data_IF_458047617354
#
_entry.id   IF_458047617354
#
_cell.length_a   1.000
_cell.length_b   1.000
_cell.length_c   1.000
_cell.angle_alpha   90.00
_cell.angle_beta   90.00
_cell.angle_gamma   90.00
#
_symmetry.space_group_name_H-M   'P 1'
#
loop_
_entity.id
_entity.type
_entity.pdbx_description
1 polymer ?
#
# COMPACT_ATOMS: atom_id res chain seq x y z
N UNK A 1 -22.12 -0.31 10.68
CA UNK A 1 -22.35 0.86 10.02
C UNK A 1 -21.90 1.21 8.83
N UNK A 2 -22.64 1.43 7.71
CA UNK A 2 -21.89 1.82 6.69
C UNK A 2 -21.13 3.15 5.97
N UNK A 3 -20.42 3.39 5.49
CA UNK A 3 -19.50 4.54 5.40
C UNK A 3 -20.43 5.40 4.18
N UNK A 4 -20.80 6.12 4.42
CA UNK A 4 -21.81 7.37 3.38
C UNK A 4 -21.31 8.24 2.90
N UNK A 5 -21.67 8.93 2.33
CA UNK A 5 -21.21 10.43 2.08
C UNK A 5 -21.61 11.33 3.02
N UNK A 6 -23.14 11.08 3.98
CA UNK A 6 -23.63 11.59 5.17
C UNK A 6 -22.90 10.98 6.31
N UNK A 7 -22.48 10.07 6.17
CA UNK A 7 -22.00 9.39 7.54
C UNK A 7 -20.28 8.55 6.87
N UNK A 8 -19.74 9.26 6.71
CA UNK A 8 -18.32 9.66 6.79
C UNK A 8 -17.34 9.13 7.84
N UNK A 9 -17.41 7.80 7.63
CA UNK A 9 -15.90 6.93 8.58
C UNK A 9 -14.49 7.81 8.29
N UNK A 10 -14.03 7.99 9.63
CA UNK A 10 -12.62 8.40 9.57
C UNK A 10 -12.05 7.23 10.70
N UNK A 11 -10.94 6.76 9.91
CA UNK A 11 -9.75 6.12 10.69
C UNK A 11 -9.03 6.58 11.25
N UNK A 12 -8.33 7.99 10.11
CA UNK A 12 -6.85 8.62 10.80
C UNK A 12 -7.64 10.38 11.05
N UNK A 13 -9.00 10.70 10.91
CA UNK A 13 -9.85 11.63 11.33
C UNK A 13 -8.49 13.04 10.52
N UNK A 14 -9.35 14.14 10.29
CA UNK A 14 -9.13 15.32 9.45
C UNK A 14 -8.07 15.76 9.90
N UNK A 15 -7.47 15.91 10.82
CA UNK A 15 -6.10 16.49 11.43
C UNK A 15 -4.89 15.58 11.12
N UNK A 16 -5.53 14.20 10.99
CA UNK A 16 -3.93 13.05 10.71
C UNK A 16 -3.88 12.96 9.65
N UNK A 17 -5.25 12.67 8.62
CA UNK A 17 -5.37 12.89 7.21
C UNK A 17 -4.24 14.08 6.82
N UNK A 18 -4.57 15.45 6.86
CA UNK A 18 -3.89 16.24 6.75
C UNK A 18 -2.45 16.32 6.64
N UNK A 19 -2.47 15.90 8.30
CA UNK A 19 -0.64 16.20 8.56
C UNK A 19 -0.17 14.86 6.89
N UNK A 20 -0.89 13.82 7.25
CA UNK A 20 -0.31 12.81 5.84
C UNK A 20 0.19 13.50 4.73
N UNK A 21 -0.95 13.71 4.57
CA UNK A 21 -1.25 14.65 2.78
C UNK A 21 -0.10 15.69 2.75
N UNK A 22 -0.16 16.74 3.45
CA UNK A 22 1.11 17.63 3.78
C UNK A 22 2.65 17.24 3.46
N UNK A 23 2.73 16.39 4.54
CA UNK A 23 3.88 15.50 4.29
C UNK A 23 4.67 14.65 2.98
N UNK A 24 3.54 14.25 2.26
CA UNK A 24 3.83 13.60 1.42
C UNK A 24 4.31 14.34 0.24
N UNK A 25 3.42 15.78 0.12
CA UNK A 25 3.52 16.54 -1.25
C UNK A 25 5.09 17.13 -0.55
N UNK A 26 5.14 17.28 0.58
CA UNK A 26 6.49 18.20 0.60
C UNK A 26 7.65 17.64 0.53
N UNK A 27 7.49 16.23 1.04
CA UNK A 27 8.89 15.23 0.70
C UNK A 27 9.69 15.30 -0.36
N UNK A 28 10.50 15.55 -0.17
CA UNK A 28 11.82 15.36 -1.19
C UNK A 28 12.54 14.10 -1.44
N UNK A 29 11.98 13.06 -0.28
CA UNK A 29 12.64 11.61 0.23
C UNK A 29 12.74 11.33 -0.67
N UNK A 30 13.06 10.38 -1.38
CA UNK A 30 13.13 9.65 -3.17
C UNK A 30 12.01 8.72 -2.92
N UNK A 31 11.93 7.68 -1.73
CA UNK A 31 11.26 6.74 -1.04
C UNK A 31 10.22 7.21 -0.11
N UNK A 32 8.97 7.42 -0.33
CA UNK A 32 7.56 7.47 0.83
C UNK A 32 7.44 6.54 1.52
N UNK A 33 7.70 6.00 3.28
CA UNK A 33 7.17 5.16 3.86
C UNK A 33 6.17 5.48 4.45
N UNK A 34 4.79 4.59 4.58
CA UNK A 34 3.67 4.96 5.06
C UNK A 34 3.62 3.49 5.92
N UNK A 35 3.34 3.66 7.57
CA UNK A 35 3.29 2.79 8.83
C UNK A 35 1.65 3.10 8.72
N UNK A 36 1.32 1.87 8.88
CA UNK A 36 -0.16 1.70 9.32
C UNK A 36 -0.63 0.17 9.58
N UNK A 37 -0.99 0.27 10.63
CA UNK A 37 -1.17 -1.23 11.54
C UNK A 37 -2.30 -2.17 10.83
N UNK A 38 -2.92 -1.49 9.99
CA UNK A 38 -3.84 -2.48 8.78
C UNK A 38 -3.54 -2.46 7.67
N UNK A 39 -3.72 -3.67 6.36
CA UNK A 39 -4.25 -3.42 5.30
C UNK A 39 -4.82 -2.59 4.62
N UNK A 40 -4.47 -2.22 2.97
CA UNK A 40 -5.23 -1.52 2.55
C UNK A 40 -6.51 -1.79 2.09
N UNK A 41 -6.49 -3.43 1.28
CA UNK A 41 -7.33 -4.16 0.80
C UNK A 41 -7.20 -5.40 1.16
N UNK A 42 -6.83 -6.16 2.01
CA UNK A 42 -6.92 -6.90 2.89
C UNK A 42 -7.93 -7.18 3.91
N UNK A 43 -9.48 -7.70 4.13
CA UNK A 43 -10.42 -7.52 4.66
C UNK A 43 -10.00 -7.79 5.92
N UNK A 44 -10.16 -6.74 7.17
CA UNK A 44 -9.72 -7.41 8.26
C UNK A 44 -11.14 -7.84 9.49
N UNK A 45 -11.44 -8.68 10.83
CA UNK A 45 -12.38 -8.72 11.22
C UNK A 45 -13.12 -10.16 10.75
N UNK A 46 -13.79 -10.27 11.95
CA UNK A 46 -14.18 -11.81 11.60
C UNK A 46 -15.86 -11.59 10.85
N UNK A 47 -16.96 -10.22 11.23
CA UNK A 47 -18.23 -10.08 10.56
C UNK A 47 -18.69 -8.65 10.56
N UNK A 48 -18.17 -8.32 9.17
CA UNK A 48 -19.03 -6.71 8.97
C UNK A 48 -19.99 -6.63 8.84
N UNK A 49 -21.55 -7.93 8.78
CA UNK A 49 -22.55 -7.04 9.07
C UNK A 49 -22.74 -6.95 10.36
N UNK A 50 -22.34 -7.30 11.46
CA UNK A 50 -22.76 -6.51 13.08
C UNK A 50 -22.45 -5.51 13.12
N UNK A 51 -20.57 -5.48 12.94
CA UNK A 51 -19.92 -4.34 14.01
C UNK A 51 -18.88 -3.77 13.73
N UNK A 52 -19.71 -3.94 12.17
CA UNK A 52 -18.47 -2.63 11.55
C UNK A 52 -17.13 -3.67 11.14
N UNK A 53 -16.09 -2.76 10.65
CA UNK A 53 -14.67 -3.55 10.20
C UNK A 53 -13.68 -2.79 10.94
N UNK A 54 -11.93 -2.84 11.26
CA UNK A 54 -11.45 -1.96 12.15
C UNK A 54 -10.56 -1.76 10.81
N UNK A 55 -10.84 -2.00 9.86
CA UNK A 55 -9.25 -2.09 8.77
C UNK A 55 -9.69 -1.23 7.48
N UNK A 56 -9.34 -0.76 6.69
CA UNK A 56 -9.11 -0.12 5.41
C UNK A 56 -10.56 -0.17 4.58
N UNK A 57 -10.11 -1.73 3.64
CA UNK A 57 -10.90 -2.44 2.89
C UNK A 57 -11.81 -3.58 3.71
N UNK A 58 -13.20 -3.49 3.47
CA UNK A 58 -14.14 -4.48 4.08
C UNK A 58 -15.08 -4.60 2.80
N UNK A 59 -15.21 -4.13 1.72
CA UNK A 59 -15.84 -5.23 0.75
C UNK A 59 -14.89 -5.79 -0.24
N UNK A 60 -16.28 -6.39 -0.82
CA UNK A 60 -15.28 -7.41 -1.66
C UNK A 60 -16.17 -7.17 -3.55
N UNK A 61 -16.76 -5.95 -3.41
CA UNK A 61 -17.34 -4.93 -4.91
C UNK A 61 -17.10 -4.05 -4.96
N UNK A 62 -17.25 -3.35 -5.79
CA UNK A 62 -16.78 -1.83 -6.10
C UNK A 62 -18.32 -0.80 -6.03
N UNK A 63 -19.13 -1.45 -5.33
CA UNK A 63 -20.44 -0.70 -4.44
C UNK A 63 -19.88 -0.11 -3.22
N UNK A 64 -19.56 0.95 -3.49
CA UNK A 64 -19.45 1.88 -1.53
C UNK A 64 -20.55 2.09 -0.72
N UNK A 65 -21.89 1.09 -1.41
CA UNK A 65 -22.82 1.34 -0.30
C UNK A 65 -23.14 0.10 0.32
N UNK A 66 -22.42 -0.86 -0.51
CA UNK A 66 -21.89 -2.47 0.68
C UNK A 66 -20.66 -2.13 1.24
N UNK A 67 -20.04 -1.06 1.18
CA UNK A 67 -18.66 -1.46 2.13
C UNK A 67 -19.19 -0.49 3.52
N UNK A 68 -18.11 -1.25 4.91
CA UNK A 68 -18.56 -1.19 5.82
C UNK A 68 -17.15 -0.35 6.52
N UNK A 69 -15.74 -0.75 5.85
CA UNK A 69 -14.61 -0.36 6.33
C UNK A 69 -14.31 1.49 6.46
N UNK A 70 -13.36 1.45 5.84
CA UNK A 70 -12.77 2.92 5.64
C UNK A 70 -12.23 3.69 3.99
N UNK A 71 -13.13 2.65 3.31
CA UNK A 71 -12.78 2.64 1.94
C UNK A 71 -12.72 4.17 1.05
N UNK A 72 -13.41 4.77 1.77
CA UNK A 72 -13.96 6.30 1.66
C UNK A 72 -12.58 7.29 1.54
N UNK A 73 -12.03 7.11 2.58
CA UNK A 73 -10.79 7.47 3.27
C UNK A 73 -9.57 7.40 2.50
N UNK A 74 -9.87 6.10 2.35
CA UNK A 74 -8.44 5.26 1.62
C UNK A 74 -8.28 5.85 0.14
N UNK A 75 -9.46 5.97 -0.44
CA UNK A 75 -9.50 6.72 -2.00
C UNK A 75 -9.38 7.96 -1.68
N UNK A 76 -9.69 9.36 -0.70
CA UNK A 76 -8.92 9.99 -0.95
C UNK A 76 -7.48 10.59 -0.88
N UNK A 77 -7.17 9.54 0.00
CA UNK A 77 -6.01 9.07 0.26
C UNK A 77 -4.50 9.37 -0.88
N UNK A 78 -5.24 7.76 -1.69
CA UNK A 78 -4.79 7.53 -3.19
C UNK A 78 -5.38 8.36 -4.03
N UNK A 79 -6.37 9.31 -3.96
CA UNK A 79 -6.89 10.24 -5.39
C UNK A 79 -5.53 11.52 -4.92
N UNK A 80 -5.62 11.59 -3.77
CA UNK A 80 -4.32 12.76 -3.39
C UNK A 80 -2.91 12.42 -4.00
N UNK A 81 -2.66 11.36 -3.61
CA UNK A 81 -1.27 10.55 -3.86
C UNK A 81 -1.05 10.59 -5.49
N UNK A 82 -2.49 10.37 -6.43
CA UNK A 82 -1.91 10.41 -7.62
C UNK A 82 -2.55 11.98 -8.25
N UNK A 83 -3.24 12.75 -7.87
CA UNK A 83 -3.65 14.33 -8.04
C UNK A 83 -2.30 14.64 -8.24
N UNK A 84 -1.56 14.54 -7.05
CA UNK A 84 0.11 14.96 -7.14
C UNK A 84 0.70 14.69 -7.39
N UNK A 85 0.81 13.50 -8.28
CA UNK A 85 2.22 12.21 -9.25
C UNK A 85 2.98 12.39 -7.73
N UNK A 86 2.60 11.90 -6.67
CA UNK A 86 3.30 11.41 -5.56
C UNK A 86 4.00 10.12 -6.09
N UNK A 87 5.26 10.14 -6.53
CA UNK A 87 6.32 8.84 -6.47
C UNK A 87 6.81 7.97 -5.23
N UNK A 88 6.87 6.62 -5.94
CA UNK A 88 7.71 6.23 -4.89
C UNK A 88 7.27 5.79 -3.32
N UNK A 89 5.98 5.62 -3.58
CA UNK A 89 4.91 5.16 -2.03
C UNK A 89 4.86 3.99 -1.96
N UNK A 90 5.29 3.26 -0.47
CA UNK A 90 5.28 1.54 0.27
C UNK A 90 4.60 2.29 1.21
N UNK A 91 3.67 1.17 1.14
CA UNK A 91 2.93 1.00 2.68
C UNK A 91 3.57 -0.02 3.54
N UNK A 92 3.70 -0.22 4.94
CA UNK A 92 4.03 -1.21 5.55
C UNK A 92 3.18 -1.43 6.56
N UNK A 93 2.93 -2.86 6.05
CA UNK A 93 1.70 -3.10 7.45
C UNK A 93 1.68 -4.52 7.95
N UNK A 94 0.26 -4.70 8.79
CA UNK A 94 0.31 -5.96 9.62
C UNK A 94 -0.58 -6.27 9.45
N UNK A 95 -1.29 -6.95 11.23
CA UNK A 95 -2.47 -7.32 11.41
C UNK A 95 -3.27 -8.63 11.06
N UNK A 96 -3.24 -9.32 9.79
CA UNK A 96 -3.48 -9.87 9.29
C UNK A 96 -3.10 -11.61 9.48
N UNK A 97 -1.96 -11.09 10.21
CA UNK A 97 -1.46 -12.75 10.77
C UNK A 97 -0.50 -13.61 9.69
N UNK A 98 -0.64 -12.67 8.60
CA UNK A 98 0.31 -13.80 7.39
C UNK A 98 1.25 -12.56 6.29
N UNK A 99 1.59 -12.49 5.68
CA UNK A 99 2.38 -11.88 5.03
C UNK A 99 2.05 -11.79 3.16
N UNK A 100 2.14 -10.92 2.76
CA UNK A 100 1.85 -10.22 1.65
C UNK A 100 2.45 -9.22 1.08
N UNK A 101 2.62 -9.13 -0.48
CA UNK A 101 3.14 -7.68 -1.03
C UNK A 101 2.45 -7.79 -2.08
N UNK A 102 1.84 -6.51 -2.04
CA UNK A 102 0.96 -6.15 -3.36
C UNK A 102 1.22 -5.17 -3.91
N UNK A 103 0.58 -4.79 -5.41
CA UNK A 103 1.00 -3.64 -5.93
C UNK A 103 -0.26 -2.91 -6.53
N UNK A 104 -0.34 -1.95 -6.10
CA UNK A 104 -1.54 -0.97 -6.64
C UNK A 104 -1.62 -0.53 -7.81
N UNK A 105 -2.14 -0.36 -8.78
CA UNK A 105 -2.31 0.40 -9.86
C UNK A 105 -3.17 0.89 -10.74
N UNK A 106 -3.83 1.99 -9.35
CA UNK A 106 -5.02 2.81 -9.94
C UNK A 106 -4.93 3.88 -10.25
N UNK A 107 -5.84 4.59 -11.32
CA UNK A 107 -6.12 5.03 -11.42
C UNK A 107 -7.00 6.61 -11.09
N UNK A 108 -6.61 7.39 -10.15
CA UNK A 108 -7.97 7.30 -9.17
C UNK A 108 -9.01 8.64 -9.98
N UNK A 109 -7.85 9.40 -10.28
CA UNK A 109 -7.89 10.66 -11.00
C UNK A 109 -8.71 10.50 -12.40
N UNK A 110 -8.58 9.61 -13.01
CA UNK A 110 -8.78 8.73 -14.66
C UNK A 110 -7.97 9.91 -15.55
N UNK A 111 -7.20 10.15 -15.35
CA UNK A 111 -5.64 11.31 -16.48
C UNK A 111 -5.21 10.17 -16.99
N UNK A 112 -5.05 8.46 -16.86
CA UNK A 112 -4.46 7.67 -17.75
C UNK A 112 -2.83 7.59 -17.38
N UNK A 113 -2.68 8.19 -15.81
CA UNK A 113 -1.50 7.74 -15.36
C UNK A 113 -1.50 7.40 -13.89
N UNK A 114 -1.73 5.92 -13.91
CA UNK A 114 -2.25 5.30 -12.43
C UNK A 114 -1.15 5.50 -11.41
N UNK A 115 -1.31 5.82 -10.54
CA UNK A 115 -0.50 5.30 -9.27
C UNK A 115 0.19 4.40 -9.25
N UNK A 116 1.34 3.87 -9.03
CA UNK A 116 2.27 3.00 -8.12
C UNK A 116 2.51 3.31 -7.33
N UNK A 117 1.77 2.26 -6.18
CA UNK A 117 1.81 1.56 -4.74
C UNK A 117 2.40 0.62 -4.26
N UNK A 118 2.98 0.54 -3.60
CA UNK A 118 3.32 -0.75 -3.09
C UNK A 118 3.16 -1.15 -1.68
N UNK A 119 2.80 -2.15 -1.45
CA UNK A 119 1.83 -2.48 -0.43
C UNK A 119 2.87 -3.84 0.55
N UNK A 120 3.69 -4.08 1.94
CA UNK A 120 4.46 -4.64 2.43
C UNK A 120 3.52 -5.22 3.57
N UNK A 121 2.94 -6.14 3.69
CA UNK A 121 1.99 -6.94 4.54
C UNK A 121 2.90 -7.79 5.37
N UNK A 122 3.49 -8.15 6.67
CA UNK A 122 4.15 -8.78 7.62
C UNK A 122 3.76 -9.29 8.97
N UNK A 123 3.89 -10.19 9.66
CA UNK A 123 3.81 -10.71 10.80
C UNK A 123 2.63 -11.86 10.58
N UNK A 124 2.41 -12.32 12.23
CA UNK A 124 3.08 -12.10 13.20
C UNK A 124 4.05 -12.74 13.45
N UNK A 125 4.85 -12.05 14.68
CA UNK A 125 6.19 -12.54 15.09
C UNK A 125 5.86 -13.68 16.34
N UNK A 126 4.70 -13.43 17.00
CA UNK A 126 4.23 -14.63 18.31
C UNK A 126 3.07 -14.81 18.64
N UNK A 127 2.25 -14.20 17.67
CA UNK A 127 0.37 -14.69 17.50
C UNK A 127 0.17 -15.54 16.59
N UNK A 128 -1.18 -16.10 17.20
CA UNK A 128 -1.17 -17.13 15.96
C UNK A 128 -1.21 -16.71 14.78
N UNK A 129 -0.61 -17.75 13.96
CA UNK A 129 -0.53 -17.61 12.16
C UNK A 129 -1.98 -18.20 11.58
N UNK A 130 -1.98 -17.08 11.07
CA UNK A 130 -3.68 -17.19 9.88
C UNK A 130 -2.82 -17.86 8.45
N UNK A 131 -4.27 -18.59 7.79
CA UNK A 131 -3.70 -19.33 6.60
C UNK A 131 -3.09 -20.73 6.82
N UNK A 132 -2.96 -21.58 5.99
CA UNK A 132 -2.21 -22.97 5.26
C UNK A 132 -1.27 -22.91 4.56
N UNK A 133 -0.41 -22.56 4.63
CA UNK A 133 0.74 -22.90 3.47
C UNK A 133 0.36 -23.08 2.05
N UNK A 134 0.11 -22.42 1.38
CA UNK A 134 -0.39 -22.53 0.08
C UNK A 134 -2.17 -22.95 -0.37
N UNK A 135 -2.47 -22.16 0.97
CA UNK A 135 -4.57 -22.02 0.82
C UNK A 135 -3.98 -20.74 -0.08
N UNK A 136 -4.79 -20.44 -1.15
CA UNK A 136 -5.45 -19.06 -1.24
C UNK A 136 -5.61 -17.96 -0.21
N UNK A 137 -5.44 -17.06 -0.60
CA UNK A 137 -5.74 -15.29 -0.30
C UNK A 137 -7.04 -15.51 0.30
N UNK A 138 -7.51 -14.98 1.84
CA UNK A 138 -9.13 -14.05 1.35
C UNK A 138 -9.04 -12.97 0.32
N UNK A 139 -10.37 -13.17 -0.64
CA UNK A 139 -10.74 -12.13 -1.28
C UNK A 139 -10.76 -11.00 -1.28
N UNK A 140 -9.65 -10.21 -1.66
CA UNK A 140 -9.16 -9.05 -1.91
C UNK A 140 -10.33 -7.99 -1.72
N UNK A 141 -9.77 -6.58 -1.26
CA UNK A 141 -11.15 -5.43 -1.98
C UNK A 141 -10.30 -5.05 -3.34
N UNK A 142 -11.89 -5.23 -4.25
CA UNK A 142 -11.00 -4.67 -5.59
C UNK A 142 -11.05 -3.43 -6.04
N UNK A 143 -11.08 -2.59 -5.31
CA UNK A 143 -11.25 -0.96 -5.30
C UNK A 143 -9.96 -0.53 -6.15
N UNK A 144 -8.75 -0.81 -5.63
CA UNK A 144 -7.34 -0.27 -6.10
C UNK A 144 -6.82 -1.41 -6.98
N UNK A 145 -7.28 -2.68 -7.53
CA UNK A 145 -7.27 -3.49 -8.27
C UNK A 145 -5.53 -3.92 -7.72
N UNK A 146 -5.88 -4.81 -6.43
CA UNK A 146 -4.63 -5.24 -6.28
C UNK A 146 -3.86 -6.06 -7.03
N UNK A 147 -2.58 -6.23 -7.35
CA UNK A 147 -2.00 -7.49 -7.80
C UNK A 147 -1.12 -8.05 -6.90
N UNK A 148 -1.34 -8.74 -6.48
CA UNK A 148 -0.26 -10.26 -5.49
C UNK A 148 0.83 -10.33 -5.84
N UNK A 149 1.82 -10.08 -5.65
CA UNK A 149 3.79 -10.21 -5.69
C UNK A 149 3.63 -11.57 -5.14
N UNK A 150 3.50 -11.57 -4.05
CA UNK A 150 4.09 -12.75 -2.82
C UNK A 150 2.85 -12.77 -1.96
N UNK A 151 2.71 -14.09 -1.48
CA UNK A 151 2.71 -14.48 0.00
C UNK A 151 2.11 -15.77 0.55
N UNK A 152 2.06 -15.94 1.73
CA UNK A 152 2.51 -17.15 2.31
C UNK A 152 1.48 -16.92 3.96
N UNK A 153 1.01 -18.23 4.00
CA UNK A 153 0.42 -18.47 5.31
C UNK A 153 0.70 -19.28 6.07
N UNK A 154 0.54 -19.28 7.29
CA UNK A 154 1.18 -20.22 7.93
C UNK A 154 2.42 -20.13 8.83
N UNK A 155 3.09 -19.09 8.59
CA UNK A 155 4.43 -18.78 9.30
C UNK A 155 4.30 -17.54 10.21
N UNK A 156 5.26 -17.72 10.97
CA UNK A 156 5.92 -16.60 11.88
C UNK A 156 7.13 -15.99 10.95
N UNK A 157 7.04 -14.54 11.37
CA UNK A 157 7.52 -13.59 10.05
C UNK A 157 7.88 -12.45 10.36
N UNK A 158 8.58 -11.98 9.76
CA UNK A 158 8.47 -10.09 9.46
C UNK A 158 9.15 -9.78 8.08
N UNK A 159 9.28 -7.87 8.03
CA UNK A 159 9.75 -7.73 6.76
C UNK A 159 10.86 -7.35 6.72
N UNK A 160 11.90 -7.33 6.50
CA UNK A 160 13.27 -7.11 6.04
C UNK A 160 13.25 -6.18 4.43
N UNK A 161 13.10 -4.29 5.22
CA UNK A 161 13.01 -3.43 4.14
C UNK A 161 14.49 -2.40 4.54
N UNK A 162 14.85 -2.37 3.39
CA UNK A 162 15.97 -1.19 2.99
C UNK A 162 15.96 -0.60 2.04
N UNK A 163 16.30 0.59 1.93
CA UNK A 163 16.72 1.58 1.03
C UNK A 163 18.51 1.57 0.93
N UNK A 164 18.67 1.05 -0.26
CA UNK A 164 20.31 1.02 -0.70
C UNK A 164 20.61 1.93 -2.26
N UNK A 165 21.90 2.31 -2.39
CA UNK A 165 22.25 2.67 -3.54
C UNK A 165 22.68 1.39 -4.20
N UNK A 166 22.20 1.01 -5.68
CA UNK A 166 22.55 -0.13 -6.64
C UNK A 166 23.04 0.69 -7.51
N UNK A 167 24.04 -0.64 -8.12
CA UNK A 167 24.79 0.04 -9.28
C UNK A 167 24.66 0.40 -10.26
N UNK A 168 23.33 0.81 -11.07
CA UNK A 168 22.72 1.66 -11.58
C UNK A 168 22.62 2.96 -10.68
N UNK A 169 23.14 3.64 -10.02
CA UNK A 169 23.72 4.37 -9.25
C UNK A 169 22.24 5.26 -8.50
N UNK A 170 20.75 4.72 -8.39
CA UNK A 170 20.07 4.92 -7.85
C UNK A 170 19.62 4.17 -6.58
N UNK A 171 18.41 4.83 -5.99
CA UNK A 171 18.31 4.41 -4.07
C UNK A 171 17.31 3.33 -4.53
N UNK A 172 17.33 2.28 -4.66
CA UNK A 172 16.32 1.04 -4.52
C UNK A 172 15.93 0.87 -2.99
N UNK A 173 14.43 0.73 -3.01
CA UNK A 173 13.93 -0.01 -2.07
C UNK A 173 13.76 -1.41 -2.27
N UNK A 174 14.65 -2.43 -1.34
CA UNK A 174 14.25 -3.89 -1.29
C UNK A 174 13.95 -4.30 -0.22
N UNK A 175 13.21 -5.31 -0.32
CA UNK A 175 12.41 -6.16 0.97
C UNK A 175 12.15 -7.63 0.48
N UNK A 176 12.47 -8.16 1.67
CA UNK A 176 12.49 -9.56 1.47
C UNK A 176 11.22 -9.72 3.26
N UNK A 177 10.73 -10.97 2.82
CA UNK A 177 9.95 -11.51 4.00
C UNK A 177 10.65 -12.51 4.73
N UNK A 178 10.86 -12.31 6.09
CA UNK A 178 11.54 -13.19 6.54
C UNK A 178 11.07 -14.26 7.72
N UNK A 179 11.46 -15.59 7.53
CA UNK A 179 10.75 -16.48 8.71
C UNK A 179 11.16 -16.21 9.70
N UNK A 180 11.11 -17.46 10.69
CA UNK A 180 11.14 -17.66 12.06
C UNK A 180 12.59 -18.14 12.62
N UNK A 181 13.27 -18.97 11.41
CA UNK A 181 14.06 -19.31 11.34
C UNK A 181 15.39 -18.55 10.85
N UNK A 182 15.38 -17.06 10.13
CA UNK A 182 15.97 -16.13 9.86
C UNK A 182 16.27 -16.36 8.73
N UNK A 183 15.66 -16.81 7.67
CA UNK A 183 15.97 -17.02 6.09
C UNK A 183 14.44 -16.39 5.67
N UNK A 184 15.22 -15.72 4.34
CA UNK A 184 14.51 -14.74 3.77
C UNK A 184 13.29 -15.99 2.37
N UNK A 185 12.20 -15.69 2.59
CA UNK A 185 11.24 -16.76 2.16
C UNK A 185 11.50 -16.63 0.99
N UNK A 186 11.06 -17.62 -0.20
CA UNK A 186 11.21 -18.12 -0.80
C UNK A 186 9.85 -17.09 -2.31
N UNK A 187 10.83 -15.97 -3.31
CA UNK A 187 9.94 -15.24 -4.05
C UNK A 187 9.48 -14.63 -3.37
N UNK A 188 9.81 -13.79 -1.96
CA UNK A 188 9.16 -12.86 -1.27
C UNK A 188 9.97 -11.55 -1.81
N UNK A 189 11.49 -11.29 -2.64
CA UNK A 189 12.48 -10.11 -2.88
C UNK A 189 11.67 -9.11 -3.51
N UNK A 190 11.74 -8.31 -3.43
CA UNK A 190 11.38 -7.19 -4.65
C UNK A 190 12.55 -6.34 -4.21
N UNK A 191 12.93 -6.19 -5.39
CA UNK A 191 13.50 -4.70 -5.91
C UNK A 191 12.75 -3.96 -6.36
N UNK A 192 12.33 -2.82 -5.75
CA UNK A 192 12.21 -1.38 -6.65
C UNK A 192 12.43 -0.21 -6.45
N UNK A 193 12.93 -0.45 -7.92
CA UNK A 193 13.66 0.91 -8.73
C UNK A 193 12.65 2.18 -8.47
N UNK A 194 13.01 3.53 -7.98
CA UNK A 194 12.56 4.59 -8.32
C UNK A 194 12.37 5.10 -9.23
N UNK A 195 10.69 5.50 -9.61
CA UNK A 195 10.48 6.66 -10.41
C UNK A 195 10.64 8.16 -10.90
N UNK A 196 11.18 8.44 -11.67
CA UNK A 196 11.31 9.61 -11.67
C UNK A 196 10.03 10.64 -12.13
N UNK A 197 9.60 11.56 -11.22
CA UNK A 197 8.38 12.05 -11.63
C UNK A 197 8.35 12.98 -13.12
N UNK A 198 6.72 12.84 -13.94
CA UNK A 198 6.79 13.41 -15.13
C UNK A 198 6.99 14.95 -15.11
N UNK A 199 7.02 15.52 -13.99
CA UNK A 199 7.44 17.07 -14.29
C UNK A 199 9.01 17.11 -14.07
N UNK A 200 9.94 15.98 -13.24
CA UNK A 200 11.50 15.97 -13.38
C UNK A 200 11.69 15.65 -15.30
N UNK A 201 11.60 15.03 -15.68
CA UNK A 201 11.27 14.61 -17.35
C UNK A 201 11.12 15.54 -17.89
N UNK A 202 9.49 16.57 -18.06
CA UNK A 202 9.56 17.37 -18.46
C UNK A 202 10.69 18.51 -18.79
N UNK A 203 11.28 18.90 -17.51
CA UNK A 203 11.74 20.07 -17.10
C UNK A 203 13.18 19.88 -17.19
N UNK A 204 13.79 18.38 -17.31
CA UNK A 204 15.16 18.10 -17.72
C UNK A 204 15.16 18.03 -19.51
N UNK A 205 13.76 17.56 -19.93
CA UNK A 205 13.40 17.64 -21.23
C UNK A 205 13.98 18.75 -22.07
N UNK A 206 12.98 20.22 -21.28
CA UNK A 206 12.96 22.02 -21.18
C UNK A 206 14.63 21.93 -21.27
N UNK A 207 15.16 21.73 -20.49
CA UNK A 207 16.68 22.36 -20.25
C UNK A 207 17.18 21.69 -21.38
N UNK A 208 17.32 20.71 -21.50
CA UNK A 208 18.18 20.29 -22.85
C UNK A 208 17.81 20.72 -24.31
N UNK A 209 16.57 21.00 -24.75
CA UNK A 209 15.81 21.56 -25.72
C UNK A 209 16.20 23.21 -25.49
N UNK A 210 16.91 23.72 -24.66
CA UNK A 210 17.22 25.13 -24.44
C UNK A 210 18.53 25.09 -24.40
N UNK A 211 19.36 24.13 -24.35
CA UNK A 211 21.05 24.23 -24.39
C UNK A 211 21.66 24.34 -25.83
N UNK A 212 21.88 25.67 -26.11
CA UNK A 212 22.79 26.09 -27.61
C UNK A 212 23.44 24.52 -28.29
#
# INVERSE_FOLDING_TARGET
>A
MQDTPENHKSMLGNQQIQWLENNLLNSTATWKVISSDIPMSIPTGANASKFGRDGWANGIDLDFSSKTGFERELVQLMKFIDDNNIENVVVVTTDVHFPAILKYNADVNHDGDPVNVYEIVSGPLSAFRFGIPGAPLPMLDPTFQPTILYVEGGIYNFAHVKIEKQSDGNLHLVADIVGDDGVARPNSHIDLMPQESVIKNISSRLAKSLSP
#
